data_IF_384259770693
#
_entry.id   IF_384259770693
#
_cell.length_a   1.000
_cell.length_b   1.000
_cell.length_c   1.000
_cell.angle_alpha   90.00
_cell.angle_beta   90.00
_cell.angle_gamma   90.00
#
_symmetry.space_group_name_H-M   'P 1'
#
loop_
_entity.id
_entity.type
_entity.pdbx_description
1 polymer ?
#
# COMPACT_ATOMS: atom_id res chain seq x y z
N UNK A 1 5.69 -29.19 3.71
CA UNK A 1 7.02 -28.61 3.41
C UNK A 1 7.12 -27.35 2.65
N UNK A 2 6.57 -27.29 1.49
CA UNK A 2 6.52 -26.24 0.03
C UNK A 2 5.78 -25.06 0.92
N UNK A 3 4.36 -24.85 1.28
CA UNK A 3 3.91 -24.11 1.90
C UNK A 3 4.85 -22.96 2.93
N UNK A 4 5.82 -23.74 3.91
CA UNK A 4 6.50 -23.02 4.98
C UNK A 4 7.80 -22.44 3.81
N UNK A 5 8.28 -23.05 3.09
CA UNK A 5 9.70 -22.38 2.43
C UNK A 5 8.92 -21.05 1.52
N UNK A 6 7.67 -21.30 1.29
CA UNK A 6 7.48 -19.83 0.19
C UNK A 6 6.93 -18.60 1.87
N UNK A 7 6.56 -19.27 2.45
CA UNK A 7 6.32 -17.94 3.83
C UNK A 7 7.89 -17.21 4.23
N UNK A 8 8.38 -18.31 4.60
CA UNK A 8 10.45 -18.40 4.64
C UNK A 8 10.88 -17.33 3.93
N UNK A 9 10.69 -17.70 2.41
CA UNK A 9 11.18 -16.86 1.00
C UNK A 9 10.71 -15.41 1.66
N UNK A 10 9.08 -15.42 1.43
CA UNK A 10 8.92 -13.93 1.47
C UNK A 10 9.02 -13.04 3.01
N UNK A 11 9.37 -13.57 4.30
CA UNK A 11 10.23 -13.58 5.31
C UNK A 11 10.95 -12.22 5.47
N UNK A 12 12.35 -13.51 3.88
CA UNK A 12 13.63 -13.10 3.75
C UNK A 12 13.55 -11.43 3.40
N UNK A 13 12.81 -11.81 1.96
CA UNK A 13 12.54 -10.95 0.86
C UNK A 13 12.44 -9.56 1.53
N UNK A 14 11.40 -9.62 2.18
CA UNK A 14 10.98 -7.42 2.54
C UNK A 14 10.50 -7.91 4.35
N UNK A 15 11.84 -7.54 5.20
CA UNK A 15 11.65 -7.71 6.65
C UNK A 15 11.06 -6.59 7.43
N UNK A 16 11.07 -5.28 6.38
CA UNK A 16 10.00 -4.38 6.57
C UNK A 16 8.26 -4.42 7.06
N UNK A 17 8.22 -5.64 5.94
CA UNK A 17 6.61 -5.88 6.29
C UNK A 17 6.33 -6.59 6.96
N UNK A 18 6.90 -7.29 8.11
CA UNK A 18 6.78 -7.77 9.19
C UNK A 18 6.83 -6.98 10.22
N UNK A 19 8.08 -5.80 10.48
CA UNK A 19 8.21 -4.62 11.23
C UNK A 19 6.60 -4.04 11.21
N UNK A 20 6.61 -3.76 10.55
CA UNK A 20 5.16 -3.31 10.30
C UNK A 20 3.93 -3.88 10.68
N UNK A 21 3.63 -4.62 10.49
CA UNK A 21 2.48 -5.82 11.40
C UNK A 21 2.92 -6.12 12.40
N UNK A 22 4.03 -5.63 13.41
CA UNK A 22 4.36 -5.86 14.35
C UNK A 22 3.92 -4.58 15.13
N UNK A 23 5.07 -3.77 14.66
CA UNK A 23 4.57 -2.19 15.28
C UNK A 23 2.71 -1.99 14.97
N UNK A 24 2.03 -2.58 13.90
CA UNK A 24 0.60 -2.40 13.97
C UNK A 24 0.00 -3.35 15.68
N UNK A 25 0.40 -4.58 15.68
CA UNK A 25 0.00 -4.97 16.76
C UNK A 25 0.46 -4.65 18.13
N UNK A 26 1.44 -3.51 18.22
CA UNK A 26 1.41 -2.82 19.06
C UNK A 26 1.18 -1.60 19.39
N UNK A 27 -0.16 -1.60 18.41
CA UNK A 27 -0.46 0.44 18.51
C UNK A 27 0.47 1.28 17.74
N UNK A 28 1.25 0.80 17.72
CA UNK A 28 2.59 1.96 17.53
C UNK A 28 2.14 2.35 15.30
N UNK A 29 1.52 3.01 15.28
CA UNK A 29 1.00 3.18 13.93
C UNK A 29 1.89 3.88 13.11
N UNK A 30 2.34 4.81 13.73
CA UNK A 30 3.58 6.06 13.40
C UNK A 30 4.67 4.67 12.56
N UNK A 31 5.08 3.69 13.67
CA UNK A 31 6.23 3.35 12.72
C UNK A 31 5.85 1.68 11.75
N UNK A 32 4.79 1.47 12.11
CA UNK A 32 4.14 0.48 11.22
C UNK A 32 4.34 1.57 9.48
N UNK A 33 3.24 2.34 9.82
CA UNK A 33 3.54 3.19 8.08
C UNK A 33 4.79 3.70 7.59
N UNK A 34 5.67 3.83 8.95
CA UNK A 34 7.26 4.17 7.92
C UNK A 34 7.74 2.76 7.75
N UNK A 35 7.38 1.49 8.07
CA UNK A 35 8.18 0.65 7.82
C UNK A 35 7.13 -0.09 6.70
N UNK A 36 5.79 0.42 6.20
CA UNK A 36 5.11 -0.12 5.29
C UNK A 36 5.24 1.05 4.21
N UNK A 37 5.79 1.97 3.97
CA UNK A 37 6.63 3.33 3.46
C UNK A 37 7.62 2.69 2.75
N UNK A 38 8.58 2.67 3.61
CA UNK A 38 9.98 1.81 3.17
C UNK A 38 9.71 0.25 2.77
N UNK A 39 9.12 -0.27 2.75
CA UNK A 39 8.66 -1.80 1.87
C UNK A 39 8.29 -1.10 0.31
N UNK A 40 7.42 -0.30 -0.31
CA UNK A 40 6.36 -0.31 -0.76
C UNK A 40 7.82 0.38 -1.77
N UNK A 41 8.82 1.35 -1.30
CA UNK A 41 9.75 2.28 -2.22
C UNK A 41 10.83 1.03 -2.77
N UNK A 42 11.17 -0.17 -1.48
CA UNK A 42 11.81 -1.51 -2.07
C UNK A 42 11.20 -2.14 -3.07
N UNK A 43 10.06 -2.20 -2.99
CA UNK A 43 9.32 -3.07 -3.87
C UNK A 43 9.21 -2.18 -5.38
N UNK A 44 9.34 -0.89 -5.38
CA UNK A 44 9.21 -0.58 -6.74
C UNK A 44 10.94 -0.48 -7.38
N UNK A 45 11.77 0.01 -6.36
CA UNK A 45 13.29 -0.33 -7.10
C UNK A 45 13.81 -1.17 -7.56
N UNK A 46 13.14 -2.34 -7.04
CA UNK A 46 13.32 -4.09 -7.19
C UNK A 46 12.78 -4.38 -8.40
N UNK A 47 11.43 -3.98 -8.68
CA UNK A 47 10.70 -3.71 -9.82
C UNK A 47 11.50 -3.18 -11.33
N UNK A 48 11.93 -2.00 -10.78
CA UNK A 48 13.22 -1.50 -11.80
C UNK A 48 14.18 -2.44 -12.44
N UNK A 49 14.67 -2.98 -11.43
CA UNK A 49 16.10 -3.00 -11.47
C UNK A 49 16.53 -4.63 -11.75
N UNK A 50 15.37 -5.67 -11.25
CA UNK A 50 16.10 -6.78 -11.21
C UNK A 50 15.15 -7.94 -11.99
N UNK A 51 13.70 -7.89 -11.68
CA UNK A 51 12.46 -8.75 -11.85
C UNK A 51 11.24 -8.74 -11.58
N UNK A 52 10.58 -8.58 -12.65
CA UNK A 52 9.02 -8.39 -12.44
C UNK A 52 8.57 -9.89 -11.53
N UNK A 53 9.40 -11.08 -11.35
CA UNK A 53 8.70 -12.26 -11.01
C UNK A 53 7.62 -11.86 -9.48
N UNK A 54 8.73 -10.77 -8.52
CA UNK A 54 8.18 -10.45 -7.06
C UNK A 54 7.38 -9.62 -6.96
N UNK A 55 7.19 -8.51 -8.29
CA UNK A 55 6.27 -7.57 -7.79
C UNK A 55 5.27 -7.69 -8.22
N UNK A 56 4.00 -7.63 -7.39
CA UNK A 56 2.44 -7.18 -7.84
C UNK A 56 1.65 -6.30 -7.54
N UNK A 57 1.61 -5.44 -9.05
CA UNK A 57 1.24 -3.98 -8.92
C UNK A 57 -0.13 -3.96 -8.30
N UNK A 58 -0.92 -4.89 -7.93
CA UNK A 58 -2.13 -4.82 -7.75
C UNK A 58 -2.35 -5.15 -6.18
N UNK A 59 -1.55 -5.59 -5.48
CA UNK A 59 -0.92 -6.01 -3.98
C UNK A 59 -0.41 -4.27 -3.87
N UNK A 60 0.68 -3.83 -4.45
CA UNK A 60 1.03 -2.88 -4.39
C UNK A 60 0.09 -1.38 -4.45
N UNK A 61 -0.20 -1.13 -5.15
CA UNK A 61 -1.45 0.17 -5.41
C UNK A 61 -2.94 -0.03 -4.11
N UNK A 62 -2.97 -1.53 -3.89
CA UNK A 62 -3.51 -1.18 -2.55
C UNK A 62 -2.85 -1.49 -1.29
N UNK A 63 -1.76 -1.73 -0.81
CA UNK A 63 -0.82 -0.74 0.10
C UNK A 63 -0.98 0.24 0.12
N UNK A 64 -0.34 0.94 -1.13
CA UNK A 64 0.24 2.42 -1.34
C UNK A 64 -1.48 3.04 -0.81
N UNK A 65 -2.33 2.75 -1.40
CA UNK A 65 -3.88 3.23 -1.26
C UNK A 65 -4.39 3.46 0.53
N UNK A 66 -3.73 1.90 1.32
CA UNK A 66 -3.95 2.05 2.26
C UNK A 66 -2.88 2.73 3.54
N UNK A 67 -2.05 2.95 2.97
CA UNK A 67 -0.97 3.81 3.48
C UNK A 67 -1.54 5.85 3.33
N UNK A 68 -2.23 5.68 2.51
CA UNK A 68 -2.61 6.92 2.08
C UNK A 68 -3.81 7.22 3.57
N UNK A 69 -4.79 6.41 3.90
CA UNK A 69 -5.58 6.65 5.06
C UNK A 69 -5.13 7.07 6.29
N UNK A 70 -3.75 6.28 6.37
CA UNK A 70 -2.86 6.67 7.77
C UNK A 70 -2.17 8.18 7.44
N UNK A 71 -2.11 8.40 6.54
CA UNK A 71 -1.48 10.38 6.26
C UNK A 71 -2.71 10.84 6.54
N UNK A 72 -3.73 10.81 6.12
CA UNK A 72 -4.97 11.26 6.55
C UNK A 72 -5.33 11.15 7.62
N UNK A 73 -5.35 10.05 8.46
CA UNK A 73 -5.62 10.47 10.15
C UNK A 73 -4.40 11.07 10.54
N UNK A 74 -3.28 11.14 10.37
CA UNK A 74 -2.12 12.06 10.62
C UNK A 74 -2.35 13.63 10.32
N UNK A 75 -3.52 14.08 9.44
CA UNK A 75 -3.94 15.46 8.58
C UNK A 75 -2.88 15.55 7.57
N UNK A 76 -2.00 14.75 7.42
CA UNK A 76 -0.88 15.10 6.24
C UNK A 76 -1.59 14.57 4.42
N UNK A 77 -2.18 15.76 4.25
CA UNK A 77 -3.22 15.29 3.10
C UNK A 77 -2.57 15.62 2.18
N UNK A 78 -1.55 16.39 1.78
CA UNK A 78 -0.60 16.07 0.86
C UNK A 78 0.31 14.52 0.20
N UNK A 79 0.56 13.78 1.22
CA UNK A 79 1.25 13.11 1.62
C UNK A 79 0.25 11.70 1.23
N UNK A 80 -1.25 11.59 1.65
CA UNK A 80 -2.55 11.28 1.43
C UNK A 80 -2.74 11.03 0.08
N UNK A 81 -2.53 12.14 -0.48
CA UNK A 81 -3.13 12.46 -1.99
C UNK A 81 -2.18 11.74 -3.18
N UNK A 82 -1.02 11.98 -2.14
CA UNK A 82 0.38 11.67 -3.54
C UNK A 82 -0.16 10.04 -3.61
N UNK A 83 -0.05 9.18 -2.43
CA UNK A 83 -0.35 7.69 -2.25
C UNK A 83 -1.67 7.40 -3.16
N UNK A 84 -2.53 7.76 -2.89
CA UNK A 84 -4.15 7.71 -4.14
C UNK A 84 -3.71 8.07 -5.38
N UNK A 85 -2.97 8.94 -5.52
CA UNK A 85 -2.45 8.93 -7.10
C UNK A 85 -1.06 7.73 -7.48
N UNK A 86 -0.77 7.38 -6.84
CA UNK A 86 0.11 6.98 -7.08
C UNK A 86 -0.13 5.21 -6.82
N UNK A 87 -1.49 4.88 -6.41
CA UNK A 87 -2.35 4.04 -6.66
C UNK A 87 -2.77 4.00 -7.86
N UNK A 88 -3.41 5.02 -8.10
CA UNK A 88 -4.66 4.77 -9.29
C UNK A 88 -3.46 4.55 -10.78
N UNK A 89 -2.35 5.24 -10.74
CA UNK A 89 -1.10 5.32 -11.86
C UNK A 89 -1.00 3.70 -12.20
N UNK A 90 -0.43 3.09 -10.63
CA UNK A 90 0.03 1.66 -10.51
C UNK A 90 -1.29 0.68 -11.80
N UNK A 91 -2.56 0.96 -11.43
CA UNK A 91 -3.35 0.37 -12.45
C UNK A 91 -3.88 0.34 -13.29
N UNK A 92 -3.26 1.70 -13.93
CA UNK A 92 -3.70 2.44 -15.55
C UNK A 92 -3.58 1.08 -16.41
N UNK A 93 -2.87 0.50 -16.39
CA UNK A 93 -2.28 -0.79 -17.98
C UNK A 93 -2.08 -1.52 -17.30
N UNK A 94 -2.71 -2.90 -15.90
CA UNK A 94 -3.46 -3.98 -16.00
C UNK A 94 -4.76 -4.27 -16.49
N UNK A 95 -4.89 -5.46 -16.87
CA UNK A 95 -5.74 -6.11 -17.75
C UNK A 95 -7.09 -6.28 -16.64
N UNK A 96 -8.09 -6.34 -17.34
CA UNK A 96 -9.48 -5.93 -16.08
C UNK A 96 -9.90 -7.40 -16.31
N UNK A 97 -10.17 -7.60 -14.84
CA UNK A 97 -10.32 -9.09 -14.36
C UNK A 97 -11.35 -8.53 -13.03
N UNK A 98 -11.93 -9.37 -12.51
CA UNK A 98 -12.92 -8.82 -11.44
C UNK A 98 -12.52 -8.98 -10.07
N UNK A 99 -11.29 -9.52 -9.76
CA UNK A 99 -9.98 -9.21 -8.93
C UNK A 99 -9.55 -7.62 -8.99
N UNK A 100 -9.13 -6.99 -9.93
CA UNK A 100 -8.70 -5.71 -9.88
C UNK A 100 -9.90 -4.98 -10.03
N UNK A 101 -11.64 -5.31 -10.58
CA UNK A 101 -12.66 -4.32 -10.37
C UNK A 101 -12.59 -4.33 -8.68
N UNK A 102 -12.67 -5.89 -8.02
CA UNK A 102 -12.77 -5.13 -6.66
C UNK A 102 -11.73 -4.81 -5.97
N UNK A 103 -10.60 -4.42 -6.20
CA UNK A 103 -9.59 -3.73 -5.95
C UNK A 103 -9.39 -1.90 -6.13
N UNK A 104 -10.24 -1.60 -7.31
CA UNK A 104 -10.11 -0.57 -8.03
C UNK A 104 -11.55 0.16 -7.10
N UNK A 105 -12.53 -0.63 -6.90
CA UNK A 105 -13.79 -0.04 -5.64
C UNK A 105 -13.34 0.04 -4.31
N UNK A 106 -12.37 -0.74 -3.79
CA UNK A 106 -11.41 -0.89 -2.75
C UNK A 106 -10.25 1.01 -2.54
N UNK A 107 -9.74 1.31 -3.61
CA UNK A 107 -9.52 2.38 -3.48
C UNK A 107 -10.28 3.72 -3.80
N UNK A 108 -11.12 3.31 -4.84
CA UNK A 108 -12.24 4.81 -4.77
C UNK A 108 -13.06 4.51 -3.22
N UNK A 109 -12.92 3.65 -2.32
CA UNK A 109 -13.41 4.23 -1.29
C UNK A 109 -12.44 4.70 -0.53
N UNK A 110 -11.05 4.57 -0.74
CA UNK A 110 -10.07 5.63 0.14
C UNK A 110 -10.68 7.17 -0.40
N UNK A 111 -10.47 6.76 -1.73
CA UNK A 111 -10.48 8.57 -1.99
C UNK A 111 -11.55 9.11 -2.20
N UNK A 112 -13.38 8.73 -1.66
CA UNK A 112 -14.32 9.00 -1.07
C UNK A 112 -14.15 9.18 0.43
N UNK A 113 -13.31 8.30 1.29
CA UNK A 113 -12.63 8.71 2.60
C UNK A 113 -12.00 9.87 2.79
N UNK A 114 -11.02 10.52 1.93
CA UNK A 114 -9.84 11.34 1.35
C UNK A 114 -10.69 12.45 1.23
N UNK A 115 -12.36 12.43 0.00
CA UNK A 115 -12.89 13.73 -0.16
C UNK A 115 -14.22 14.06 1.37
N UNK A 116 -14.37 13.08 1.78
CA UNK A 116 -15.38 13.62 2.84
C UNK A 116 -14.45 13.92 3.94
N UNK A 117 -13.27 13.74 4.66
CA UNK A 117 -12.22 14.60 5.16
C UNK A 117 -11.65 16.03 5.00
N UNK A 118 -11.78 15.72 3.66
CA UNK A 118 -11.41 17.00 3.65
C UNK A 118 -12.77 18.29 3.95
N UNK A 119 -13.58 17.85 3.02
CA UNK A 119 -14.68 18.49 3.02
C UNK A 119 -15.09 18.85 4.75
N UNK A 120 -15.48 17.98 5.66
CA UNK A 120 -15.68 17.76 7.21
C UNK A 120 -14.81 19.12 7.65
N UNK A 121 -13.72 18.92 7.09
CA UNK A 121 -12.33 20.43 7.11
C UNK A 121 -13.20 21.73 6.79
N UNK A 122 -13.67 22.11 6.03
CA UNK A 122 -13.99 23.38 5.27
C UNK A 122 -15.35 23.73 6.03
N UNK A 123 -16.29 22.77 6.38
CA UNK A 123 -17.76 23.30 7.23
C UNK A 123 -17.48 23.39 8.64
#
# INVERSE_FOLDING_TARGET
MVVYLYKLKTQKQFPFKYLAQIYGKLNDKDQSANYCRLTLERQLEMFHKYTKKHFDPLDWATNCATLSQYYMTNHDYATARYCLMCSDKMLENISSNDLLLERIASIKRCWIKYAINLLSKII
#
